data_IF_955218013000
#
_entry.id   IF_955218013000
#
_cell.length_a   1.000
_cell.length_b   1.000
_cell.length_c   1.000
_cell.angle_alpha   90.00
_cell.angle_beta   90.00
_cell.angle_gamma   90.00
#
_symmetry.space_group_name_H-M   'P 1'
#
loop_
_entity.id
_entity.type
_entity.pdbx_description
1 polymer ?
#
# COMPACT_ATOMS: atom_id res chain seq x y z
N UNK A 1 -9.49 -7.10 -2.72
CA UNK A 1 -9.72 -8.21 -3.93
C UNK A 1 -9.47 -7.03 -5.14
N UNK A 2 -10.69 -6.26 -5.36
CA UNK A 2 -10.34 -5.42 -6.53
C UNK A 2 -9.45 -4.77 -7.08
N UNK A 3 -8.65 -4.16 -6.36
CA UNK A 3 -7.40 -3.49 -6.79
C UNK A 3 -6.07 -4.77 -6.67
N UNK A 4 -6.19 -5.91 -6.53
CA UNK A 4 -5.19 -6.95 -7.10
C UNK A 4 -4.18 -6.94 -5.50
N UNK A 5 -4.49 -6.01 -4.75
CA UNK A 5 -3.65 -5.94 -3.18
C UNK A 5 -3.41 -7.30 -2.85
N UNK A 6 -2.19 -7.70 -2.57
CA UNK A 6 -1.71 -9.06 -1.82
C UNK A 6 -0.85 -8.91 -0.54
N UNK A 7 -0.39 -7.43 0.09
CA UNK A 7 0.63 -7.61 0.63
C UNK A 7 0.57 -6.36 1.20
N UNK A 8 0.93 -6.19 2.61
CA UNK A 8 1.06 -5.12 3.10
C UNK A 8 2.85 -4.47 3.88
N UNK A 9 2.67 -3.49 3.89
CA UNK A 9 4.05 -2.94 3.79
C UNK A 9 4.41 -2.18 5.66
N UNK A 10 3.39 -2.52 6.32
CA UNK A 10 3.75 -2.05 7.68
C UNK A 10 2.64 -3.50 8.82
N UNK A 11 3.38 -4.57 8.58
CA UNK A 11 2.26 -5.35 9.53
C UNK A 11 3.16 -6.04 10.39
N UNK A 12 2.92 -7.23 11.44
CA UNK A 12 3.53 -8.10 11.81
C UNK A 12 2.42 -10.12 11.73
N UNK A 13 3.40 -10.60 12.32
CA UNK A 13 3.02 -11.88 12.30
C UNK A 13 1.56 -12.08 13.14
N UNK A 14 0.98 -11.23 14.03
CA UNK A 14 0.09 -11.21 14.58
C UNK A 14 -1.16 -9.98 14.09
N UNK A 15 -0.61 -9.11 13.41
CA UNK A 15 -2.07 -8.31 12.84
C UNK A 15 -1.75 -8.60 11.30
N UNK A 16 -0.96 -9.32 10.65
CA UNK A 16 -1.11 -9.35 8.99
C UNK A 16 -2.44 -9.75 8.81
N UNK A 17 -3.01 -9.48 7.28
CA UNK A 17 -3.98 -9.72 6.66
C UNK A 17 -3.52 -10.90 5.68
N UNK A 18 -2.62 -10.70 4.79
CA UNK A 18 -2.15 -11.26 3.58
C UNK A 18 -0.98 -12.39 4.34
N UNK A 19 -0.95 -13.25 3.70
CA UNK A 19 0.57 -14.23 4.08
C UNK A 19 1.76 -13.83 3.88
N UNK A 20 2.04 -12.54 3.25
CA UNK A 20 3.13 -11.86 2.61
C UNK A 20 2.94 -10.12 3.33
N UNK A 21 4.29 -9.72 4.15
CA UNK A 21 3.79 -8.37 4.44
C UNK A 21 5.44 -8.10 5.10
N UNK A 22 5.60 -6.83 4.93
CA UNK A 22 6.63 -6.38 5.98
C UNK A 22 6.86 -6.15 7.70
N UNK A 23 7.46 -5.93 8.05
CA UNK A 23 7.65 -6.23 9.61
C UNK A 23 8.13 -5.40 10.25
N UNK A 24 9.07 -5.00 11.26
CA UNK A 24 9.92 -4.53 12.07
C UNK A 24 11.39 -5.40 12.35
N UNK A 25 10.26 -6.69 13.05
CA UNK A 25 11.68 -7.82 13.16
C UNK A 25 12.22 -9.09 12.43
N UNK A 26 12.78 -8.29 11.21
CA UNK A 26 12.37 -9.35 10.56
C UNK A 26 13.11 -11.17 10.67
N UNK A 27 14.32 -11.03 11.72
CA UNK A 27 14.92 -12.44 12.60
C UNK A 27 13.55 -13.22 12.86
N UNK A 28 12.80 -12.80 13.44
CA UNK A 28 11.90 -13.50 14.43
C UNK A 28 11.07 -13.33 13.72
N UNK A 29 10.17 -12.64 12.71
CA UNK A 29 9.00 -12.78 11.73
C UNK A 29 8.99 -13.13 10.51
N UNK A 30 10.06 -13.53 10.14
CA UNK A 30 10.41 -14.43 8.84
C UNK A 30 9.76 -15.60 8.79
N UNK A 31 9.77 -16.56 10.03
CA UNK A 31 9.59 -17.70 9.84
C UNK A 31 7.45 -17.65 9.82
N UNK A 32 7.32 -16.62 9.83
CA UNK A 32 5.52 -16.33 9.63
C UNK A 32 5.51 -15.28 8.61
N UNK A 33 6.44 -15.42 7.74
CA UNK A 33 5.87 -14.58 6.51
C UNK A 33 6.79 -13.27 5.53
N UNK A 34 7.03 -12.63 7.10
CA UNK A 34 7.95 -11.60 7.00
C UNK A 34 8.88 -11.19 5.59
N UNK A 35 9.04 -10.61 4.78
CA UNK A 35 9.75 -10.27 3.74
C UNK A 35 11.25 -8.63 4.43
N UNK A 36 10.77 -8.67 6.06
CA UNK A 36 11.69 -7.82 6.31
C UNK A 36 11.60 -6.65 6.41
N UNK A 37 11.97 -5.50 6.59
CA UNK A 37 11.19 -4.19 6.80
C UNK A 37 11.25 -3.28 5.49
N UNK A 38 9.98 -2.47 5.29
CA UNK A 38 9.53 -1.78 4.59
C UNK A 38 10.94 -1.28 3.84
N UNK A 39 11.91 -0.67 4.42
CA UNK A 39 12.77 0.33 3.93
C UNK A 39 13.72 -0.63 3.17
N UNK A 40 13.83 -1.96 3.64
CA UNK A 40 15.30 -2.76 3.33
C UNK A 40 14.82 -3.85 2.62
N UNK A 41 14.83 -4.77 3.71
CA UNK A 41 14.44 -6.38 2.70
C UNK A 41 13.40 -6.63 1.82
N UNK A 42 11.97 -5.70 2.46
CA UNK A 42 11.07 -5.42 1.05
C UNK A 42 11.44 -4.75 -0.22
N UNK A 43 11.69 -3.43 0.40
CA UNK A 43 12.44 -2.54 -0.81
C UNK A 43 13.25 -3.40 -1.56
N UNK A 44 14.11 -4.14 -1.25
CA UNK A 44 15.19 -4.95 -2.23
C UNK A 44 14.36 -6.19 -2.80
N UNK A 45 13.27 -6.27 -2.23
CA UNK A 45 12.34 -7.45 -3.18
C UNK A 45 11.79 -6.77 -4.28
N UNK A 46 10.76 -5.61 -3.93
CA UNK A 46 10.52 -5.14 -4.92
C UNK A 46 11.36 -4.88 -5.87
N UNK A 47 12.49 -3.95 -5.74
CA UNK A 47 13.23 -3.53 -6.70
C UNK A 47 14.36 -4.45 -7.34
N UNK A 48 14.34 -5.91 -6.94
CA UNK A 48 15.00 -6.78 -7.97
C UNK A 48 14.19 -7.72 -7.99
N UNK A 49 13.82 -8.87 -7.51
CA UNK A 49 13.15 -10.31 -7.80
C UNK A 49 11.77 -9.64 -8.93
N UNK A 50 11.18 -8.84 -8.00
CA UNK A 50 9.64 -8.62 -8.20
C UNK A 50 9.54 -7.74 -9.14
N UNK A 51 10.32 -6.99 -9.16
CA UNK A 51 10.67 -6.15 -10.81
C UNK A 51 10.94 -7.06 -11.96
N UNK A 52 11.59 -8.15 -11.76
CA UNK A 52 12.54 -8.76 -12.87
C UNK A 52 11.45 -9.40 -13.10
N UNK A 53 10.38 -10.09 -12.56
CA UNK A 53 9.31 -11.06 -12.51
C UNK A 53 8.53 -10.23 -13.46
N UNK A 54 8.31 -9.05 -13.56
CA UNK A 54 7.18 -8.52 -13.94
C UNK A 54 7.80 -7.85 -15.14
N UNK A 55 9.13 -7.67 -15.33
CA UNK A 55 9.97 -7.49 -16.60
C UNK A 55 9.88 -8.77 -17.42
N UNK A 56 10.38 -10.03 -17.19
CA UNK A 56 10.16 -11.13 -17.91
C UNK A 56 8.58 -11.53 -18.71
N UNK A 57 7.57 -10.98 -17.00
CA UNK A 57 5.89 -11.54 -17.89
C UNK A 57 5.85 -10.19 -19.02
N UNK A 58 6.24 -9.17 -18.97
CA UNK A 58 5.64 -7.97 -19.69
C UNK A 58 6.56 -8.62 -21.87
N UNK A 59 7.90 -9.20 -21.40
CA UNK A 59 8.57 -9.70 -22.86
C UNK A 59 7.90 -10.79 -23.15
N UNK A 60 7.10 -11.91 -22.28
CA UNK A 60 6.69 -13.36 -22.50
C UNK A 60 5.05 -12.40 -23.56
N UNK A 61 4.72 -11.85 -22.45
CA UNK A 61 2.94 -11.37 -22.96
C UNK A 61 3.39 -10.37 -24.43
N UNK A 62 4.55 -9.81 -25.06
CA UNK A 62 4.17 -9.30 -26.07
C UNK A 62 4.55 -9.89 -27.22
N UNK A 63 5.26 -10.95 -26.83
CA UNK A 63 5.62 -12.42 -27.65
C UNK A 63 4.12 -13.09 -28.24
N UNK A 64 3.32 -13.22 -26.80
CA UNK A 64 1.79 -14.04 -27.10
C UNK A 64 0.35 -13.53 -27.79
N UNK A 65 0.83 -12.21 -27.80
CA UNK A 65 -0.19 -11.74 -28.42
C UNK A 65 -1.29 -10.52 -27.59
N UNK A 66 -1.24 -10.38 -26.73
CA UNK A 66 -1.91 -8.90 -26.22
C UNK A 66 -3.15 -8.98 -24.77
N UNK A 67 -3.17 -9.78 -23.63
CA UNK A 67 -3.48 -9.49 -22.86
C UNK A 67 -3.49 -9.01 -21.68
N UNK A 68 -3.92 -8.76 -20.84
CA UNK A 68 -3.40 -8.18 -19.37
C UNK A 68 -2.18 -8.72 -18.22
N UNK A 69 -1.00 -7.68 -18.14
CA UNK A 69 -0.36 -8.41 -17.31
C UNK A 69 -0.84 -8.20 -15.63
N UNK A 70 -0.69 -9.61 -14.92
CA UNK A 70 -1.45 -9.37 -13.81
C UNK A 70 -0.37 -10.30 -12.52
N UNK A 71 0.43 -9.62 -12.60
CA UNK A 71 1.51 -9.24 -12.06
C UNK A 71 1.09 -8.59 -10.60
N UNK A 72 1.13 -9.42 -9.79
CA UNK A 72 0.66 -8.28 -8.20
C UNK A 72 1.83 -7.66 -7.67
N UNK A 73 2.16 -5.96 -8.15
CA UNK A 73 2.49 -4.96 -7.71
C UNK A 73 1.42 -4.36 -7.27
N UNK A 74 1.09 -4.65 -6.37
CA UNK A 74 0.00 -3.86 -5.77
C UNK A 74 -0.25 -4.02 -3.68
N UNK A 75 0.23 -2.53 -3.04
CA UNK A 75 0.43 -2.85 -1.68
C UNK A 75 -0.51 -1.88 -1.16
N UNK A 76 -0.59 -2.91 0.37
CA UNK A 76 -1.22 -1.50 1.32
C UNK A 76 -0.26 -1.25 2.28
N UNK A 77 -0.52 0.24 2.71
CA UNK A 77 0.40 0.63 3.81
C UNK A 77 0.13 1.58 4.83
N UNK A 78 -0.49 0.66 6.06
CA UNK A 78 -0.62 1.75 7.12
C UNK A 78 0.13 1.98 8.06
N UNK A 79 1.43 2.56 7.73
CA UNK A 79 2.49 2.59 8.93
C UNK A 79 2.20 3.61 10.15
N UNK A 80 2.96 3.28 10.82
CA UNK A 80 2.53 3.46 12.22
C UNK A 80 2.76 5.03 12.43
N UNK A 81 1.77 6.08 12.83
CA UNK A 81 1.71 7.50 12.86
C UNK A 81 2.41 7.92 13.53
N UNK A 82 3.73 8.00 13.35
CA UNK A 82 5.06 9.04 13.18
C UNK A 82 5.09 9.77 12.17
N UNK A 83 4.88 11.14 12.18
CA UNK A 83 5.27 11.80 10.90
C UNK A 83 6.69 11.79 10.27
N UNK A 84 7.52 11.68 11.21
CA UNK A 84 9.08 11.04 10.55
C UNK A 84 9.12 9.26 9.91
N UNK A 85 8.21 8.57 10.27
CA UNK A 85 7.49 7.27 9.50
C UNK A 85 7.16 7.32 8.30
N UNK A 86 6.18 8.28 8.83
CA UNK A 86 5.57 8.31 7.25
C UNK A 86 6.12 9.22 6.07
N UNK A 87 6.90 10.00 6.32
CA UNK A 87 7.74 10.90 5.84
C UNK A 87 9.12 9.88 5.11
N UNK A 88 9.71 9.08 5.94
CA UNK A 88 10.30 7.95 5.14
C UNK A 88 9.61 7.20 4.29
N UNK A 89 8.65 6.57 4.37
CA UNK A 89 7.78 5.97 4.01
C UNK A 89 7.23 6.52 2.55
N UNK A 90 7.18 7.79 2.68
CA UNK A 90 6.39 8.27 1.17
C UNK A 90 7.85 8.70 0.50
N UNK A 91 9.15 9.29 0.60
CA UNK A 91 9.99 9.06 0.29
C UNK A 91 10.37 7.92 -0.41
N UNK A 92 10.35 6.96 0.42
CA UNK A 92 10.50 5.62 -0.55
C UNK A 92 10.01 5.27 -1.54
N UNK A 93 8.28 5.40 -1.11
CA UNK A 93 7.11 4.98 -2.10
C UNK A 93 7.90 5.56 -3.41
N UNK A 94 8.10 7.03 -3.54
CA UNK A 94 8.37 8.08 -4.43
C UNK A 94 9.52 6.99 -5.11
N UNK A 95 10.35 6.51 -4.56
CA UNK A 95 11.73 6.14 -4.86
C UNK A 95 11.01 4.88 -5.91
N UNK A 96 10.20 4.04 -5.08
CA UNK A 96 10.57 2.63 -5.95
C UNK A 96 9.19 2.88 -6.76
N UNK A 97 8.18 3.86 -6.83
CA UNK A 97 6.99 4.28 -8.41
C UNK A 97 8.23 4.92 -9.69
N UNK A 98 9.16 5.67 -9.09
CA UNK A 98 9.94 6.73 -10.30
C UNK A 98 10.78 5.65 -10.85
N UNK A 99 10.92 4.20 -10.38
CA UNK A 99 11.87 3.00 -11.05
C UNK A 99 10.78 2.31 -11.79
N UNK A 100 10.01 1.98 -11.57
CA UNK A 100 9.09 1.41 -12.21
C UNK A 100 8.03 1.99 -13.16
N UNK A 101 8.24 3.58 -13.23
CA UNK A 101 7.57 4.23 -14.19
C UNK A 101 8.57 4.36 -14.95
N UNK A 102 9.44 4.58 -14.96
CA UNK A 102 11.38 4.24 -15.65
C UNK A 102 11.17 3.20 -16.76
N UNK A 103 10.73 2.46 -15.79
CA UNK A 103 10.67 0.63 -16.71
C UNK A 103 9.77 0.82 -17.10
N UNK A 104 8.38 1.62 -17.60
CA UNK A 104 6.87 1.30 -17.87
C UNK A 104 6.42 -0.03 -16.73
N UNK A 105 6.49 -0.03 -15.55
CA UNK A 105 6.34 -1.35 -15.10
C UNK A 105 5.06 -1.14 -14.41
N UNK A 106 4.05 -2.08 -13.40
CA UNK A 106 3.04 -1.76 -12.86
C UNK A 106 3.39 -2.11 -11.68
N UNK A 107 2.78 -0.61 -10.62
CA UNK A 107 3.22 -1.07 -9.33
C UNK A 107 2.26 0.64 -8.71
N UNK A 108 1.59 -0.06 -7.52
CA UNK A 108 0.66 0.85 -6.79
C UNK A 108 0.81 0.21 -5.57
N UNK A 109 0.72 1.82 -4.96
CA UNK A 109 0.47 1.49 -3.38
C UNK A 109 -1.07 2.48 -2.93
N UNK A 110 -1.60 2.02 -1.81
CA UNK A 110 -3.23 2.16 -1.15
C UNK A 110 -2.39 2.68 0.52
N UNK A 111 -2.14 4.05 0.86
CA UNK A 111 -1.63 4.27 1.88
C UNK A 111 -2.49 4.76 2.79
N UNK A 112 -3.06 4.39 3.77
CA UNK A 112 -3.94 4.97 4.50
C UNK A 112 -2.83 5.51 5.89
N UNK A 113 -3.36 6.90 6.36
CA UNK A 113 -3.17 7.52 7.37
C UNK A 113 -3.61 8.68 8.02
N UNK A 114 -4.13 9.29 9.00
CA UNK A 114 -4.90 10.19 9.72
C UNK A 114 -4.19 11.48 8.82
N UNK A 115 -5.89 11.74 8.23
CA UNK A 115 -5.81 13.41 7.83
C UNK A 115 -5.64 14.28 8.00
N UNK A 116 -4.14 14.52 8.57
CA UNK A 116 -3.46 15.60 9.18
C UNK A 116 -3.47 16.65 8.26
N UNK A 117 -3.37 16.92 7.29
CA UNK A 117 -3.81 18.05 6.37
C UNK A 117 -1.94 18.79 5.96
N UNK A 118 -2.06 19.24 4.89
CA UNK A 118 -1.16 20.01 4.53
C UNK A 118 -0.37 21.40 5.52
N UNK A 119 -1.25 22.17 6.11
CA UNK A 119 -0.69 22.76 7.04
C UNK A 119 0.16 22.05 8.24
N UNK A 120 0.12 21.04 8.45
CA UNK A 120 0.47 20.29 9.73
C UNK A 120 1.52 19.70 9.47
N UNK A 121 1.43 18.53 8.47
CA UNK A 121 2.01 17.18 8.04
C UNK A 121 2.81 17.75 6.45
N UNK A 122 4.18 17.46 6.72
CA UNK A 122 5.22 17.44 5.43
C UNK A 122 5.33 15.93 5.06
N UNK A 123 4.91 15.12 5.46
CA UNK A 123 4.99 13.82 5.00
C UNK A 123 2.98 13.60 4.62
N UNK A 124 2.27 13.86 4.84
CA UNK A 124 0.63 13.87 4.09
C UNK A 124 1.17 15.02 2.68
N UNK A 125 1.58 16.05 3.07
CA UNK A 125 1.89 17.31 1.80
C UNK A 125 2.51 16.32 0.89
N UNK A 126 3.60 16.10 1.23
CA UNK A 126 4.25 15.34 0.09
C UNK A 126 3.45 13.73 -0.86
N UNK A 127 2.62 13.00 0.07
CA UNK A 127 1.89 12.13 -0.54
C UNK A 127 0.75 12.90 -1.53
N UNK A 128 0.61 13.96 -0.77
CA UNK A 128 -0.87 14.64 -1.61
C UNK A 128 -0.23 15.69 -3.17
N UNK A 129 1.12 15.75 -2.78
CA UNK A 129 1.78 16.57 -3.85
C UNK A 129 2.51 15.70 -5.00
N UNK A 130 2.25 14.04 -4.53
CA UNK A 130 2.83 13.22 -5.46
C UNK A 130 2.45 13.18 -7.09
N UNK A 131 3.44 13.26 -7.82
CA UNK A 131 3.28 13.20 -9.65
C UNK A 131 2.76 11.82 -9.92
N UNK A 132 2.70 11.05 -8.67
CA UNK A 132 2.04 9.28 -8.75
C UNK A 132 0.55 9.61 -8.09
N UNK A 133 0.45 10.33 -7.51
CA UNK A 133 -0.98 10.31 -6.55
C UNK A 133 -2.08 10.54 -8.04
N UNK A 134 -2.89 9.24 -8.03
CA UNK A 134 -4.14 9.42 -8.54
C UNK A 134 -5.77 9.82 -8.12
N UNK A 135 -5.56 9.31 -6.82
CA UNK A 135 -6.42 9.80 -6.13
C UNK A 135 -6.10 9.87 -4.27
N UNK A 136 -6.70 10.80 -3.76
CA UNK A 136 -6.77 10.69 -2.43
C UNK A 136 -8.10 11.54 -1.80
N UNK A 137 -8.76 10.62 -1.09
CA UNK A 137 -9.53 10.63 -0.45
C UNK A 137 -9.66 10.82 1.15
N UNK A 138 -10.48 11.06 1.85
CA UNK A 138 -10.79 11.41 3.28
C UNK A 138 -12.28 10.42 3.53
N UNK A 139 -11.73 9.93 4.81
CA UNK A 139 -12.97 9.01 5.16
C UNK A 139 -13.02 9.59 6.48
N UNK A 140 -14.14 10.04 6.96
CA UNK A 140 -14.74 10.82 8.09
C UNK A 140 -14.61 9.60 9.23
N UNK A 141 -13.57 10.17 10.92
CA UNK A 141 -13.60 8.91 11.69
C UNK A 141 -14.84 8.03 12.13
N UNK A 142 -16.13 8.68 12.00
CA UNK A 142 -17.41 8.47 12.01
C UNK A 142 -17.89 7.14 11.24
N UNK A 143 -17.23 6.74 9.98
CA UNK A 143 -17.93 6.14 8.93
C UNK A 143 -16.86 5.13 8.71
N UNK A 144 -16.04 4.79 9.59
CA UNK A 144 -14.68 3.83 9.27
C UNK A 144 -14.22 3.16 11.25
N UNK A 145 -13.33 2.15 10.92
CA UNK A 145 -12.79 1.80 11.79
C UNK A 145 -11.52 0.92 11.89
N UNK A 146 -10.91 1.00 12.57
CA UNK A 146 -9.59 0.18 12.66
C UNK A 146 -9.84 -1.39 13.12
N UNK A 147 -9.08 -2.46 12.79
CA UNK A 147 -9.07 -3.56 13.93
C UNK A 147 -7.63 -3.13 15.10
N UNK A 148 -8.21 -3.82 16.37
CA UNK A 148 -7.09 -3.61 17.30
C UNK A 148 -6.17 -3.71 17.30
N UNK A 149 -4.69 -3.03 17.59
CA UNK A 149 -3.28 -3.70 17.78
C UNK A 149 -3.24 -4.57 18.55
N UNK A 150 -4.14 -5.12 19.43
CA UNK A 150 -3.74 -6.27 20.57
C UNK A 150 -5.21 -7.30 20.20
N UNK A 151 -5.28 -7.52 18.38
CA UNK A 151 -6.32 -8.46 18.56
C UNK A 151 -6.10 -9.69 18.62
N UNK A 152 -4.88 -10.02 18.87
CA UNK A 152 -3.92 -11.19 19.48
C UNK A 152 -4.57 -11.97 20.79
N UNK A 153 -4.83 -10.81 21.71
CA UNK A 153 -5.50 -10.81 23.14
C UNK A 153 -7.11 -10.63 22.99
N UNK A 154 -7.55 -9.86 22.77
CA UNK A 154 -8.82 -9.39 22.79
C UNK A 154 -9.80 -10.07 21.95
N UNK A 155 -11.23 -10.40 22.90
CA UNK A 155 -12.48 -10.85 22.35
C UNK A 155 -13.08 -9.48 21.46
N UNK A 156 -13.18 -8.61 21.67
CA UNK A 156 -13.47 -7.54 20.37
C UNK A 156 -11.95 -7.17 19.91
N UNK A 157 -12.14 -7.11 18.53
CA UNK A 157 -10.78 -6.49 17.63
C UNK A 157 -11.16 -5.61 16.68
N UNK A 158 -12.31 -4.89 16.99
CA UNK A 158 -13.03 -3.47 16.00
C UNK A 158 -12.92 -2.54 16.89
N UNK A 159 -12.72 -1.45 16.72
CA UNK A 159 -12.94 0.02 17.65
C UNK A 159 -13.49 0.81 15.95
N UNK A 160 -14.38 2.01 16.54
CA UNK A 160 -14.54 2.76 15.45
C UNK A 160 -13.02 3.81 15.76
N UNK A 161 -13.00 4.55 14.06
CA UNK A 161 -11.86 5.71 14.16
C UNK A 161 -11.80 7.02 15.02
N UNK A 162 -10.80 7.37 15.77
CA UNK A 162 -10.43 8.60 16.66
C UNK A 162 -10.49 9.56 15.77
N UNK A 163 -10.05 9.73 14.50
CA UNK A 163 -9.70 10.42 13.83
C UNK A 163 -9.82 10.32 11.70
N UNK A 164 -10.46 10.96 11.37
CA UNK A 164 -10.54 11.10 9.60
C UNK A 164 -9.22 10.81 8.73
N UNK A 165 -9.50 9.52 8.45
CA UNK A 165 -8.66 8.75 7.36
C UNK A 165 -8.44 9.04 6.00
N UNK A 166 -7.25 9.97 5.43
CA UNK A 166 -7.01 9.72 4.08
C UNK A 166 -6.37 8.84 3.72
N UNK A 167 -6.37 8.64 2.47
CA UNK A 167 -6.49 7.39 1.81
C UNK A 167 -5.39 7.90 0.79
N UNK A 168 -4.71 7.65 -0.05
CA UNK A 168 -3.42 8.24 -1.02
C UNK A 168 -3.55 6.74 -2.22
N UNK A 169 -3.90 6.94 -3.44
CA UNK A 169 -4.20 5.60 -4.19
C UNK A 169 -2.64 6.60 -5.21
N UNK A 170 -1.45 5.70 -5.03
CA UNK A 170 -0.10 6.18 -5.72
C UNK A 170 -0.20 5.16 -6.89
N UNK A 171 -0.19 5.47 -7.69
CA UNK A 171 -0.01 4.56 -9.20
C UNK A 171 0.94 4.90 -10.26
N UNK A 172 1.89 4.27 -10.63
CA UNK A 172 2.83 4.42 -11.95
C UNK A 172 1.32 4.35 -13.23
N UNK A 173 1.86 5.17 -13.90
CA UNK A 173 0.90 5.07 -15.66
C UNK A 173 0.25 3.75 -16.12
N UNK A 174 1.31 2.51 -15.70
CA UNK A 174 0.84 1.14 -16.26
C UNK A 174 -0.80 0.93 -15.13
N UNK A 175 -0.28 1.37 -13.67
CA UNK A 175 -1.39 0.93 -12.96
C UNK A 175 -2.66 1.25 -12.71
N UNK A 176 -2.56 2.67 -13.32
CA UNK A 176 -3.58 3.67 -13.46
C UNK A 176 -4.67 2.95 -14.76
N UNK A 177 -3.77 2.42 -15.99
CA UNK A 177 -4.01 1.74 -17.27
C UNK A 177 -5.31 0.65 -16.39
N UNK A 178 -4.28 -0.15 -15.71
CA UNK A 178 -5.33 -1.20 -15.51
C UNK A 178 -6.20 -1.49 -14.21
N UNK A 179 -5.99 -0.44 -13.29
CA UNK A 179 -6.61 0.38 -11.82
C UNK A 179 -7.19 1.52 -11.54
N UNK A 180 -8.58 1.57 -12.49
CA UNK A 180 -9.10 2.84 -12.41
C UNK A 180 -9.38 3.00 -11.20
N UNK A 181 -9.22 3.88 -10.46
CA UNK A 181 -9.39 4.30 -9.13
C UNK A 181 -10.54 5.03 -8.75
N UNK A 182 -11.29 5.62 -10.06
CA UNK A 182 -12.37 6.25 -10.19
C UNK A 182 -13.43 5.15 -9.76
N UNK A 183 -13.52 4.08 -10.40
CA UNK A 183 -14.57 3.22 -10.84
C UNK A 183 -14.92 2.30 -9.37
N UNK A 184 -13.83 2.19 -8.86
CA UNK A 184 -13.86 1.45 -7.65
C UNK A 184 -13.72 2.20 -6.17
N UNK A 185 -13.81 3.63 -5.64
CA UNK A 185 -13.31 3.94 -5.01
C UNK A 185 -14.77 4.29 -4.12
N UNK A 186 -16.01 3.96 -4.34
CA UNK A 186 -16.98 3.65 -4.03
C UNK A 186 -17.12 2.56 -3.04
N UNK A 187 -17.01 1.64 -3.64
CA UNK A 187 -16.84 -0.21 -3.36
C UNK A 187 -15.61 0.12 -2.52
N UNK A 188 -14.79 0.75 -2.06
CA UNK A 188 -13.72 0.73 -0.96
C UNK A 188 -14.28 1.59 0.04
N UNK A 189 -15.32 2.68 -0.26
CA UNK A 189 -15.33 3.30 1.00
C UNK A 189 -16.62 2.50 1.46
N UNK A 190 -17.46 2.09 0.61
CA UNK A 190 -18.81 1.38 1.36
C UNK A 190 -17.71 -0.32 2.25
N UNK A 191 -17.13 -0.57 1.67
CA UNK A 191 -16.38 -1.29 2.96
C UNK A 191 -15.57 -0.77 4.06
N UNK A 192 -14.99 0.13 3.82
CA UNK A 192 -14.75 0.93 4.89
C UNK A 192 -15.94 1.15 6.12
N UNK A 193 -17.00 1.20 5.92
CA UNK A 193 -18.10 1.60 7.17
C UNK A 193 -18.24 0.54 8.13
N UNK A 194 -18.54 0.58 8.97
CA UNK A 194 -18.21 -0.38 10.58
C UNK A 194 -19.51 -1.17 10.33
N UNK A 195 -19.06 -2.42 10.38
CA UNK A 195 -19.66 -3.42 11.04
C UNK A 195 -20.55 -3.66 11.77
#
# INVERSE_FOLDING_TARGET
ERFGVFCECFASPLNCHFPCFASACQDVDRAFGSLGSFFDGFSKLVMGPWMDAQRRAVVKKRADGGGVIRVPHSFECNPPFEEAMVRAMADQLERLLRAYEASRLVLQFFVFIPAWGEEKSDAWSRLNGSAFLSKNVTVPAVLHGYTEGSQHTKHHQRAVASHDTSIFMLQTKRAREMYVVDELTEELLTAMRPK
#
